data_IF_683919336177
#
_entry.id   IF_683919336177
#
_cell.length_a   1.000
_cell.length_b   1.000
_cell.length_c   1.000
_cell.angle_alpha   90.00
_cell.angle_beta   90.00
_cell.angle_gamma   90.00
#
_symmetry.space_group_name_H-M   'P 1'
#
loop_
_entity.id
_entity.type
_entity.pdbx_description
1 polymer ?
#
# COMPACT_ATOMS: atom_id res chain seq x y z
N UNK A 1 1.87 2.15 -18.25
CA UNK A 1 2.60 1.25 -18.71
C UNK A 1 4.07 1.39 -18.83
N UNK A 2 4.14 2.37 -19.24
CA UNK A 2 5.71 2.68 -19.52
C UNK A 2 6.38 2.32 -18.21
N UNK A 3 6.36 2.53 -16.98
CA UNK A 3 7.03 2.15 -15.80
C UNK A 3 6.85 0.21 -15.72
N UNK A 4 5.65 0.48 -15.80
CA UNK A 4 5.63 -1.18 -15.77
C UNK A 4 6.65 -2.06 -16.98
N UNK A 5 6.44 -1.86 -17.96
CA UNK A 5 7.91 -2.03 -19.02
C UNK A 5 9.07 -1.81 -18.88
N UNK A 6 9.66 -0.60 -17.92
CA UNK A 6 10.52 -0.38 -17.65
C UNK A 6 10.89 -1.74 -16.52
N UNK A 7 10.03 -1.77 -15.78
CA UNK A 7 10.35 -2.78 -14.59
C UNK A 7 10.31 -4.37 -14.93
N UNK A 8 9.59 -4.52 -16.55
CA UNK A 8 9.79 -6.02 -16.59
C UNK A 8 11.05 -6.00 -17.79
N UNK A 9 11.60 -5.08 -17.94
CA UNK A 9 12.61 -5.42 -18.71
C UNK A 9 13.99 -4.79 -17.89
N UNK A 10 13.96 -4.17 -16.90
CA UNK A 10 15.04 -3.95 -15.86
C UNK A 10 15.03 -4.69 -14.63
N UNK A 11 13.79 -5.21 -14.21
CA UNK A 11 13.54 -5.46 -12.73
C UNK A 11 12.77 -4.42 -11.93
N UNK A 12 12.99 -4.47 -10.81
CA UNK A 12 13.05 -3.58 -9.43
C UNK A 12 14.16 -3.29 -8.87
N UNK A 13 14.57 -2.50 -8.23
CA UNK A 13 15.44 -2.09 -7.66
C UNK A 13 15.62 -2.64 -6.14
N UNK A 14 16.56 -2.79 -5.15
CA UNK A 14 16.65 -3.00 -3.64
C UNK A 14 15.56 -1.67 -3.14
N UNK A 15 16.02 -0.81 -3.00
CA UNK A 15 14.74 0.38 -2.92
C UNK A 15 13.21 -0.17 -2.65
N UNK A 16 13.05 -0.15 -4.24
CA UNK A 16 11.71 -0.50 -4.37
C UNK A 16 11.04 -1.55 -4.04
N UNK A 17 11.64 -2.59 -3.75
CA UNK A 17 11.81 -4.19 -2.89
C UNK A 17 11.34 -4.06 -1.67
N UNK A 18 12.43 -3.09 -0.76
CA UNK A 18 12.49 -2.98 0.58
C UNK A 18 11.08 -2.00 0.91
N UNK A 19 10.83 -1.46 -0.05
CA UNK A 19 9.62 -0.38 0.42
C UNK A 19 8.55 -0.87 0.24
N UNK A 20 7.99 -1.80 -0.38
CA UNK A 20 7.08 -2.49 -0.90
C UNK A 20 7.00 -3.34 -0.10
N UNK A 21 8.07 -4.38 0.38
CA UNK A 21 7.88 -5.33 1.52
C UNK A 21 7.55 -4.56 2.61
N UNK A 22 8.36 -3.41 2.88
CA UNK A 22 7.82 -2.76 4.61
C UNK A 22 6.04 -2.49 4.44
N UNK A 23 5.72 -1.65 3.51
CA UNK A 23 4.38 -1.47 3.56
C UNK A 23 3.45 -2.98 3.58
N UNK A 24 4.14 -4.10 2.92
CA UNK A 24 2.97 -5.11 3.14
C UNK A 24 2.89 -5.58 4.27
N UNK A 25 4.57 -5.63 5.03
CA UNK A 25 4.21 -5.79 6.70
C UNK A 25 3.71 -4.98 7.32
N UNK A 26 3.88 -3.61 6.91
CA UNK A 26 2.78 -2.77 7.93
C UNK A 26 1.51 -2.91 7.69
N UNK A 27 0.94 -3.32 6.49
CA UNK A 27 -0.05 -3.54 6.39
C UNK A 27 -1.17 -5.04 7.12
N UNK A 28 -0.11 -6.03 7.05
CA UNK A 28 -0.70 -7.31 7.57
C UNK A 28 -0.68 -7.32 9.22
N UNK A 29 0.34 -6.08 9.61
CA UNK A 29 -0.18 -6.06 11.31
C UNK A 29 -1.23 -5.24 11.85
N UNK A 30 -1.01 -4.00 10.74
CA UNK A 30 -2.42 -3.26 10.69
C UNK A 30 -4.03 -4.17 10.73
N UNK A 31 -3.72 -5.10 9.74
CA UNK A 31 -4.98 -5.78 9.46
C UNK A 31 -5.42 -6.86 10.76
N UNK A 32 -3.95 -7.56 11.13
CA UNK A 32 -3.90 -8.47 12.43
C UNK A 32 -4.71 -7.79 13.44
N UNK A 33 -3.85 -6.67 13.98
CA UNK A 33 -4.21 -5.59 14.73
C UNK A 33 -5.73 -5.21 14.85
N UNK A 34 -6.27 -4.92 14.05
CA UNK A 34 -7.84 -4.78 13.37
C UNK A 34 -8.63 -6.04 13.09
N UNK A 35 -8.29 -7.39 13.17
CA UNK A 35 -9.23 -8.52 12.85
C UNK A 35 -10.29 -8.71 13.88
N UNK A 36 -10.32 -8.40 14.62
CA UNK A 36 -11.70 -8.05 15.32
C UNK A 36 -12.61 -7.29 15.05
N UNK A 37 -12.39 -6.09 13.85
CA UNK A 37 -13.77 -5.56 13.52
C UNK A 37 -13.61 -5.78 11.95
N UNK A 38 -13.05 -7.01 11.66
CA UNK A 38 -13.09 -7.39 10.29
C UNK A 38 -14.94 -6.94 9.39
N UNK A 39 -14.87 -6.58 8.46
CA UNK A 39 -16.51 -6.44 7.75
C UNK A 39 -16.91 -7.58 7.05
N UNK A 40 -18.11 -8.00 7.46
CA UNK A 40 -18.74 -9.19 6.59
C UNK A 40 -18.41 -9.29 5.49
N UNK A 41 -18.10 -8.34 4.14
CA UNK A 41 -17.66 -8.10 3.28
C UNK A 41 -16.16 -9.03 2.98
N UNK A 42 -15.47 -8.85 4.07
CA UNK A 42 -13.89 -9.52 3.64
C UNK A 42 -14.18 -10.96 4.14
N UNK A 43 -15.17 -11.51 5.02
CA UNK A 43 -15.46 -13.34 4.98
C UNK A 43 -16.07 -13.53 4.40
N UNK A 44 -16.73 -12.98 3.49
CA UNK A 44 -17.77 -13.76 2.07
C UNK A 44 -16.91 -13.48 0.84
N UNK A 45 -15.58 -12.59 0.61
CA UNK A 45 -14.49 -12.56 -0.38
C UNK A 45 -13.63 -13.80 -0.37
N UNK A 46 -13.35 -14.44 1.67
CA UNK A 46 -12.81 -15.01 1.72
C UNK A 46 -13.59 -16.77 0.90
N UNK A 47 -14.55 -16.35 1.15
CA UNK A 47 -15.81 -17.94 1.45
C UNK A 47 -15.28 -18.51 -0.21
N UNK A 48 -15.83 -16.65 -0.98
CA UNK A 48 -15.79 -16.72 -2.44
C UNK A 48 -14.65 -17.36 -2.76
N UNK A 49 -13.01 -16.91 -2.79
CA UNK A 49 -12.43 -17.55 -2.73
C UNK A 49 -11.72 -19.08 -2.70
N UNK A 50 -11.99 -19.14 -1.45
CA UNK A 50 -12.13 -20.77 -1.14
C UNK A 50 -13.21 -21.64 -2.20
N UNK A 51 -14.17 -21.07 -2.64
CA UNK A 51 -15.29 -21.83 -3.04
C UNK A 51 -15.06 -21.95 -4.69
N UNK A 52 -14.26 -20.93 -5.27
CA UNK A 52 -14.29 -21.00 -6.83
C UNK A 52 -12.50 -21.51 -6.66
N UNK A 53 -11.69 -21.23 -6.03
CA UNK A 53 -10.23 -21.36 -6.47
C UNK A 53 -9.63 -22.83 -5.43
N UNK A 54 -9.98 -22.89 -4.50
CA UNK A 54 -9.99 -23.88 -3.19
C UNK A 54 -9.25 -23.32 -2.49
N UNK A 55 -8.97 -21.97 -2.62
CA UNK A 55 -8.19 -20.92 -1.52
C UNK A 55 -7.94 -21.32 -0.12
N UNK A 56 -7.41 -21.58 0.88
CA UNK A 56 -7.41 -22.23 2.09
C UNK A 56 -7.60 -21.04 3.06
N UNK A 57 -8.42 -21.21 3.94
CA UNK A 57 -8.82 -20.15 4.77
C UNK A 57 -8.20 -20.69 6.05
N UNK A 58 -7.27 -20.33 6.33
CA UNK A 58 -6.49 -20.19 7.62
C UNK A 58 -7.36 -19.17 8.97
N UNK A 59 -7.13 -19.81 10.11
CA UNK A 59 -7.07 -18.75 10.63
C UNK A 59 -6.02 -17.25 10.81
N UNK A 60 -6.78 -16.14 11.09
CA UNK A 60 -6.32 -14.70 10.56
C UNK A 60 -4.31 -14.27 11.65
N UNK A 61 -4.43 -14.99 12.46
CA UNK A 61 -3.58 -15.70 13.53
C UNK A 61 -2.33 -15.97 12.46
N UNK A 62 -2.47 -17.60 12.81
CA UNK A 62 -1.39 -18.62 11.59
C UNK A 62 -1.79 -17.42 10.08
N UNK A 63 -2.30 -17.01 9.81
CA UNK A 63 -2.26 -16.31 8.59
C UNK A 63 -0.89 -15.13 9.01
N UNK A 64 -1.02 -14.46 9.39
CA UNK A 64 -0.01 -13.50 10.17
C UNK A 64 1.25 -13.99 10.18
N UNK A 65 0.86 -15.07 11.02
CA UNK A 65 2.69 -15.64 11.28
C UNK A 65 3.35 -16.06 9.95
N UNK A 66 2.20 -16.68 9.29
CA UNK A 66 3.00 -17.49 8.02
C UNK A 66 3.66 -16.11 7.10
N UNK A 67 2.82 -14.85 7.13
CA UNK A 67 3.22 -14.13 5.93
C UNK A 67 4.47 -13.52 6.80
N UNK A 68 4.40 -13.34 8.36
CA UNK A 68 5.31 -12.30 8.62
C UNK A 68 7.03 -12.87 8.40
N UNK A 69 6.84 -14.46 8.59
CA UNK A 69 7.82 -15.33 8.50
C UNK A 69 8.49 -15.38 6.61
N UNK A 70 7.42 -15.48 5.96
CA UNK A 70 7.90 -15.96 4.30
C UNK A 70 7.98 -14.28 3.70
N UNK A 71 7.21 -13.05 3.84
CA UNK A 71 7.79 -12.10 3.25
C UNK A 71 8.93 -11.79 3.41
N UNK A 72 9.84 -11.40 4.40
CA UNK A 72 11.24 -10.79 4.84
C UNK A 72 12.22 -12.11 3.85
N UNK A 73 11.57 -13.37 3.81
CA UNK A 73 12.53 -14.36 2.76
C UNK A 73 12.09 -14.44 1.62
N UNK A 74 11.49 -13.87 0.81
CA UNK A 74 11.06 -13.61 -0.85
C UNK A 74 12.28 -13.15 -0.93
N UNK A 75 13.41 -13.14 -2.10
CA UNK A 75 13.91 -12.78 -2.62
C UNK A 75 13.50 -11.96 -3.52
N UNK A 76 14.79 -10.66 -3.88
CA UNK A 76 14.17 -9.38 -5.09
C UNK A 76 14.45 -10.33 -6.33
N UNK A 77 15.23 -11.54 -6.54
CA UNK A 77 15.60 -12.36 -7.89
C UNK A 77 13.97 -13.17 -8.04
N UNK A 78 13.63 -13.64 -7.33
CA UNK A 78 12.29 -14.37 -7.38
C UNK A 78 11.26 -13.39 -8.29
N UNK A 79 11.09 -11.95 -7.57
CA UNK A 79 10.04 -11.05 -7.94
C UNK A 79 10.21 -10.47 -9.33
N UNK A 80 11.74 -10.73 -9.54
CA UNK A 80 11.93 -9.84 -10.77
C UNK A 80 11.77 -11.04 -12.06
N UNK A 81 12.23 -12.14 -11.21
CA UNK A 81 11.74 -13.27 -12.74
C UNK A 81 10.49 -13.66 -13.38
N UNK A 82 9.30 -13.00 -12.64
CA UNK A 82 7.51 -12.99 -12.78
C UNK A 82 7.64 -12.08 -13.27
N UNK A 83 8.05 -10.55 -13.35
CA UNK A 83 7.83 -9.56 -14.60
C UNK A 83 7.63 -9.95 -15.44
N UNK A 84 8.59 -10.51 -16.11
CA UNK A 84 8.24 -10.80 -17.61
C UNK A 84 6.94 -11.10 -18.53
N UNK A 85 6.54 -12.12 -17.16
CA UNK A 85 5.34 -13.01 -17.61
C UNK A 85 4.09 -12.39 -17.19
N UNK A 86 4.17 -11.29 -16.53
CA UNK A 86 3.05 -10.65 -16.27
C UNK A 86 2.85 -9.44 -17.47
N UNK A 87 3.87 -9.02 -17.98
CA UNK A 87 3.46 -8.40 -19.11
C UNK A 87 4.59 -8.58 -20.29
N UNK A 88 3.12 -9.08 -21.34
CA UNK A 88 3.42 -9.81 -22.50
C UNK A 88 4.07 -8.82 -24.00
N UNK A 89 4.47 -9.32 -24.62
CA UNK A 89 5.78 -8.19 -25.49
C UNK A 89 4.77 -8.22 -26.65
N UNK A 90 3.40 -8.92 -26.67
CA UNK A 90 2.51 -8.78 -27.65
C UNK A 90 1.01 -8.57 -27.03
N UNK A 91 -0.26 -8.47 -27.94
CA UNK A 91 -1.24 -8.15 -27.69
C UNK A 91 -2.28 -9.74 -27.56
N UNK A 92 -1.22 -10.32 -27.59
CA UNK A 92 -2.22 -12.36 -27.05
C UNK A 92 -2.69 -11.59 -25.75
N UNK A 93 -3.63 -11.76 -25.10
CA UNK A 93 -4.32 -12.15 -24.06
C UNK A 93 -4.22 -10.72 -23.08
N UNK A 94 -4.11 -9.57 -24.23
CA UNK A 94 -4.64 -8.63 -23.34
C UNK A 94 -5.88 -7.74 -23.05
N UNK A 95 -6.31 -7.25 -21.96
CA UNK A 95 -7.35 -6.69 -21.94
C UNK A 95 -7.50 -5.24 -21.71
N UNK A 96 -7.60 -3.66 -22.36
CA UNK A 96 -7.61 -2.60 -21.99
C UNK A 96 -9.15 -1.67 -21.77
N UNK A 97 -9.30 -1.82 -20.25
CA UNK A 97 -10.69 -1.21 -19.91
C UNK A 97 -9.94 0.24 -19.59
N UNK A 98 -11.41 0.93 -20.16
CA UNK A 98 -10.98 2.48 -19.71
C UNK A 98 -12.26 2.67 -19.14
N UNK A 99 -12.28 3.17 -17.80
CA UNK A 99 -13.82 3.67 -17.17
C UNK A 99 -13.26 5.23 -17.31
N UNK A 100 -14.45 5.91 -17.71
CA UNK A 100 -14.91 7.07 -17.39
C UNK A 100 -15.91 7.68 -16.53
N UNK A 101 -16.30 8.71 -16.21
CA UNK A 101 -17.99 9.23 -15.74
C UNK A 101 -18.30 9.87 -17.23
N UNK A 102 -19.72 9.69 -17.43
CA UNK A 102 -20.26 10.24 -18.42
C UNK A 102 -20.40 11.63 -17.85
N UNK A 103 -19.93 12.39 -18.42
CA UNK A 103 -20.49 14.12 -18.53
C UNK A 103 -20.26 14.74 -19.72
N UNK A 104 -21.47 15.20 -20.23
CA UNK A 104 -21.29 16.53 -21.30
C UNK A 104 -20.29 17.26 -21.46
N UNK A 105 -19.76 17.49 -22.60
CA UNK A 105 -18.67 17.93 -23.59
C UNK A 105 -17.27 16.90 -22.64
N UNK A 106 -17.13 15.93 -22.17
CA UNK A 106 -16.21 14.89 -22.01
C UNK A 106 -15.68 14.15 -22.91
N UNK A 107 -14.51 13.87 -24.00
CA UNK A 107 -14.13 13.16 -25.08
C UNK A 107 -13.30 12.17 -24.71
N UNK A 108 -13.70 10.81 -25.42
CA UNK A 108 -13.51 9.69 -24.19
C UNK A 108 -12.87 9.13 -25.77
N UNK A 109 -11.34 7.85 -25.03
CA UNK A 109 -10.69 7.07 -25.81
C UNK A 109 -11.86 6.43 -26.61
N UNK A 110 -11.41 5.99 -27.92
CA UNK A 110 -11.78 5.39 -29.13
C UNK A 110 -10.89 4.12 -28.38
N UNK A 111 -11.12 2.55 -29.01
CA UNK A 111 -10.74 1.43 -28.83
C UNK A 111 -9.29 1.68 -29.73
N UNK A 112 -9.38 1.74 -30.55
CA UNK A 112 -8.23 2.06 -31.16
C UNK A 112 -7.02 3.05 -30.77
N UNK A 113 -7.85 4.15 -30.33
CA UNK A 113 -6.80 5.06 -29.34
C UNK A 113 -6.32 4.35 -28.31
N UNK A 114 -7.04 3.77 -28.09
CA UNK A 114 -6.25 2.74 -26.78
C UNK A 114 -5.15 1.94 -27.01
N UNK A 115 -5.13 1.54 -27.88
CA UNK A 115 -4.40 0.16 -28.62
C UNK A 115 -3.13 0.95 -29.36
N UNK A 116 -3.76 1.80 -29.75
CA UNK A 116 -2.27 2.88 -30.21
C UNK A 116 -1.36 3.41 -28.55
N UNK A 117 -1.89 3.78 -27.85
CA UNK A 117 -1.68 4.41 -27.16
C UNK A 117 -0.65 3.02 -25.92
N UNK A 118 -1.10 1.80 -26.01
CA UNK A 118 -0.20 0.69 -25.92
C UNK A 118 1.01 0.36 -26.80
N UNK A 119 1.05 0.78 -28.04
CA UNK A 119 1.87 0.30 -29.05
C UNK A 119 2.94 1.13 -28.86
N UNK A 120 2.58 2.74 -28.83
CA UNK A 120 3.24 3.88 -28.26
C UNK A 120 4.02 3.40 -26.81
N UNK A 121 3.36 3.17 -26.17
CA UNK A 121 4.30 2.94 -24.98
C UNK A 121 5.26 1.70 -24.62
N UNK A 122 5.09 0.58 -25.62
CA UNK A 122 6.15 -0.60 -26.02
C UNK A 122 7.32 0.20 -26.85
N UNK A 123 6.70 0.80 -28.22
CA UNK A 123 8.30 1.76 -28.64
C UNK A 123 8.71 2.94 -27.67
N UNK A 124 8.42 3.15 -26.59
CA UNK A 124 9.00 4.00 -25.76
C UNK A 124 10.36 3.30 -25.33
N UNK A 125 11.45 4.35 -25.75
CA UNK A 125 12.65 3.82 -25.09
C UNK A 125 12.86 4.04 -23.69
N UNK A 126 12.72 2.85 -22.70
CA UNK A 126 13.34 3.20 -21.37
C UNK A 126 14.46 2.85 -20.64
N UNK A 127 14.49 3.26 -19.97
CA UNK A 127 15.96 3.88 -19.27
C UNK A 127 16.14 2.66 -17.99
N UNK A 128 16.96 2.50 -17.11
CA UNK A 128 17.18 1.76 -15.72
C UNK A 128 16.82 2.56 -14.67
N UNK A 129 15.91 2.12 -13.79
CA UNK A 129 15.49 3.35 -12.74
C UNK A 129 17.09 3.54 -12.38
N UNK A 130 16.87 4.36 -11.68
CA UNK A 130 18.35 5.20 -10.90
C UNK A 130 18.01 5.82 -9.69
N UNK A 131 18.26 5.22 -8.91
CA UNK A 131 17.81 4.80 -7.07
C UNK A 131 18.75 6.12 -6.84
N UNK A 132 17.86 7.48 -6.25
CA UNK A 132 18.29 8.33 -5.30
C UNK A 132 17.97 8.46 -4.38
N UNK A 133 17.80 7.83 -3.48
CA UNK A 133 17.39 7.32 -2.02
C UNK A 133 18.70 7.35 -1.40
N UNK A 134 18.27 9.06 -0.28
CA UNK A 134 19.56 9.09 0.53
C UNK A 134 19.40 8.34 1.78
N UNK A 135 20.29 7.57 2.10
CA UNK A 135 19.60 7.34 3.91
C UNK A 135 20.38 7.69 4.78
N UNK A 136 19.59 9.00 4.20
CA UNK A 136 19.82 10.35 5.28
C UNK A 136 18.97 10.97 6.44
N UNK A 137 18.56 10.65 8.04
CA UNK A 137 18.02 11.20 8.94
C UNK A 137 17.23 12.19 7.91
N UNK A 138 15.91 11.96 8.11
CA UNK A 138 14.51 13.31 8.18
C UNK A 138 15.15 14.47 8.46
N UNK A 139 15.53 14.81 10.15
CA UNK A 139 15.59 15.28 10.31
C UNK A 139 17.21 15.13 10.83
N UNK A 140 18.13 16.32 10.56
CA UNK A 140 19.96 16.54 10.79
C UNK A 140 19.50 16.51 12.02
N UNK A 141 18.69 17.49 12.56
CA UNK A 141 18.30 17.25 14.52
C UNK A 141 17.60 17.10 14.95
N UNK A 142 16.81 16.01 15.76
CA UNK A 142 15.78 16.08 16.92
C UNK A 142 15.22 17.18 17.53
N UNK A 143 13.91 17.42 17.67
CA UNK A 143 13.47 18.54 17.81
C UNK A 143 13.57 18.34 19.51
N UNK A 144 13.61 19.42 20.41
CA UNK A 144 13.54 19.48 21.65
C UNK A 144 12.32 18.71 22.11
N UNK A 145 12.35 17.66 23.13
CA UNK A 145 10.64 17.54 23.26
C UNK A 145 9.77 18.25 24.34
N UNK A 146 8.30 19.20 23.67
CA UNK A 146 7.79 19.97 24.10
C UNK A 146 7.47 19.71 25.89
N UNK A 147 7.01 21.19 26.49
CA UNK A 147 6.92 20.66 28.38
C UNK A 147 5.56 21.08 28.16
N UNK A 148 5.18 20.12 28.87
CA UNK A 148 3.66 20.11 29.61
C UNK A 148 3.64 21.34 30.58
N UNK A 149 2.64 22.45 30.62
CA UNK A 149 2.55 23.38 31.58
C UNK A 149 1.49 23.20 32.21
N UNK A 150 0.48 22.52 31.62
CA UNK A 150 -1.02 22.17 32.21
C UNK A 150 -1.36 21.27 31.70
N UNK A 151 -2.09 20.66 32.84
CA UNK A 151 -3.16 19.34 32.64
C UNK A 151 -4.20 19.41 33.20
N UNK A 152 -5.24 18.91 32.29
CA UNK A 152 -6.56 19.26 32.68
C UNK A 152 -7.37 17.94 32.32
N UNK A 153 -7.57 17.09 33.44
CA UNK A 153 -8.79 16.05 33.37
C UNK A 153 -10.38 16.56 33.43
N UNK A 154 -10.75 16.04 32.35
CA UNK A 154 -12.40 16.12 32.01
C UNK A 154 -13.13 14.98 32.27
N UNK A 155 -13.91 14.57 33.44
CA UNK A 155 -14.20 13.18 34.24
C UNK A 155 -15.85 12.90 33.45
N UNK A 156 -16.31 13.86 32.99
CA UNK A 156 -17.40 13.58 32.49
C UNK A 156 -17.35 13.75 30.93
N UNK A 157 -16.73 13.76 30.28
CA UNK A 157 -16.24 13.44 28.69
C UNK A 157 -14.91 12.72 28.57
N UNK A 158 -14.49 11.89 29.35
CA UNK A 158 -13.56 11.18 29.97
C UNK A 158 -11.99 11.41 28.94
N UNK A 159 -11.76 12.80 28.85
CA UNK A 159 -10.51 13.25 27.93
C UNK A 159 -9.49 13.93 29.71
N UNK A 160 -8.36 14.16 28.66
CA UNK A 160 -7.38 15.11 29.40
C UNK A 160 -6.89 16.07 28.12
N UNK A 161 -6.75 17.26 28.54
CA UNK A 161 -6.20 18.58 28.06
C UNK A 161 -4.89 18.94 28.24
N UNK A 162 -4.21 18.63 27.74
CA UNK A 162 -2.66 19.41 28.43
C UNK A 162 -2.22 20.24 26.94
N UNK A 163 -1.96 21.31 27.91
CA UNK A 163 -0.78 22.60 27.38
C UNK A 163 0.32 22.85 27.39
N UNK A 164 0.61 22.38 26.00
CA UNK A 164 2.41 22.54 26.19
C UNK A 164 2.81 23.99 26.22
N UNK A 165 4.12 24.13 26.53
CA UNK A 165 4.94 25.24 26.56
C UNK A 165 5.56 26.51 25.65
N UNK A 166 4.78 25.97 24.33
CA UNK A 166 5.20 26.69 23.04
C UNK A 166 3.41 26.80 22.33
N UNK A 167 2.56 26.98 23.48
CA UNK A 167 0.82 27.24 23.25
C UNK A 167 0.12 26.24 22.81
N UNK A 168 0.74 25.21 21.71
CA UNK A 168 -0.18 24.34 21.58
C UNK A 168 -0.83 23.66 22.68
N UNK A 169 -2.44 23.26 22.63
CA UNK A 169 -3.51 22.68 23.50
C UNK A 169 -3.78 21.01 22.94
N UNK A 170 -3.63 20.02 23.99
CA UNK A 170 -3.33 18.76 23.39
C UNK A 170 -4.78 18.17 23.77
N UNK A 171 -5.75 17.54 23.17
CA UNK A 171 -6.92 16.45 23.83
C UNK A 171 -6.57 15.06 23.74
N UNK A 172 -6.52 14.77 24.85
CA UNK A 172 -6.37 13.37 24.36
C UNK A 172 -7.54 12.47 25.45
N UNK A 173 -8.07 11.30 24.44
CA UNK A 173 -9.09 10.77 24.89
C UNK A 173 -9.17 9.37 24.13
N UNK A 174 -8.43 8.67 25.22
CA UNK A 174 -8.68 6.84 25.04
C UNK A 174 -9.88 6.64 24.44
N UNK A 175 -9.78 5.51 23.29
CA UNK A 175 -11.41 4.87 22.84
C UNK A 175 -10.57 3.34 22.92
N UNK A 176 -11.71 3.03 22.52
CA UNK A 176 -11.88 0.96 22.01
C UNK A 176 -12.38 1.34 20.57
N UNK A 177 -12.98 1.96 19.68
CA UNK A 177 -13.67 1.72 18.68
C UNK A 177 -12.89 1.29 17.68
N UNK A 178 -11.33 1.58 17.51
CA UNK A 178 -10.63 0.72 16.64
C UNK A 178 -9.10 0.79 17.23
N UNK A 179 -8.66 -0.63 17.00
CA UNK A 179 -6.91 -0.05 17.52
C UNK A 179 -6.10 0.23 15.71
N UNK A 180 -5.02 0.93 16.42
CA UNK A 180 -3.98 1.28 15.52
C UNK A 180 -4.75 2.95 14.97
N UNK A 181 -6.05 3.59 15.51
CA UNK A 181 -6.44 4.51 14.82
C UNK A 181 -5.43 5.63 15.67
N UNK A 182 -5.21 6.95 15.79
CA UNK A 182 -5.00 7.99 16.55
C UNK A 182 -5.86 9.46 16.16
#
# INVERSE_FOLDING_TARGET
LVEALRAAKFGFTQSEYDRAKANLLSALEKAYNGRDKRGNASFADDYKGHFLSQEPIPAFEDYYEIMKQLVPNIPLTDINAILPQLLPETDRNMVIINFNNEKEGNVYPTPESLLQAVHAARQTKVEPYVDTVKEVPLMTKLPRPGKIVKEKKNAELGYTELKLANGVTAILKRTDFKKDQV
#
